data_IF_939301347297
#
_entry.id   IF_939301347297
#
_cell.length_a   1.000
_cell.length_b   1.000
_cell.length_c   1.000
_cell.angle_alpha   90.00
_cell.angle_beta   90.00
_cell.angle_gamma   90.00
#
_symmetry.space_group_name_H-M   'P 1'
#
loop_
_entity.id
_entity.type
_entity.pdbx_description
1 polymer ?
#
# COMPACT_ATOMS: atom_id res chain seq x y z
N UNK A 1 -76.23 31.73 -29.53
CA UNK A 1 -74.58 32.01 -29.98
C UNK A 1 -74.90 33.73 -29.27
N UNK A 2 -74.96 33.46 -28.34
CA UNK A 2 -75.34 34.99 -28.07
C UNK A 2 -75.21 35.63 -26.56
N UNK A 3 -74.80 35.15 -25.47
CA UNK A 3 -74.72 35.80 -24.39
C UNK A 3 -73.35 36.07 -23.76
N UNK A 4 -72.31 35.13 -24.36
CA UNK A 4 -71.14 35.24 -24.30
C UNK A 4 -70.04 36.38 -25.06
N UNK A 5 -71.00 36.34 -26.16
CA UNK A 5 -70.31 38.00 -26.87
C UNK A 5 -70.74 39.04 -26.30
N UNK A 6 -71.69 39.35 -25.18
CA UNK A 6 -71.88 40.60 -24.50
C UNK A 6 -71.46 40.98 -23.29
N UNK A 7 -71.06 39.71 -22.96
CA UNK A 7 -69.89 39.69 -21.45
C UNK A 7 -68.27 40.09 -22.23
N UNK A 8 -68.21 40.29 -23.53
CA UNK A 8 -67.06 40.08 -24.14
C UNK A 8 -66.21 41.46 -24.19
N UNK A 9 -67.60 42.45 -24.96
CA UNK A 9 -67.69 43.71 -25.43
C UNK A 9 -67.96 44.67 -24.67
N UNK A 10 -68.02 44.55 -22.76
CA UNK A 10 -67.82 45.21 -21.45
C UNK A 10 -66.88 45.16 -21.18
N UNK A 11 -65.84 46.23 -20.85
CA UNK A 11 -64.80 46.72 -20.58
C UNK A 11 -64.35 46.06 -18.98
N UNK A 12 -65.70 45.52 -17.85
CA UNK A 12 -65.56 45.27 -17.11
C UNK A 12 -65.98 43.59 -16.99
N UNK A 13 -66.07 43.34 -18.00
CA UNK A 13 -66.83 41.80 -17.84
C UNK A 13 -65.56 41.21 -18.99
N UNK A 14 -64.88 42.27 -19.84
CA UNK A 14 -63.56 41.29 -19.94
C UNK A 14 -62.68 41.52 -18.95
N UNK A 15 -62.59 42.25 -18.07
CA UNK A 15 -61.85 42.20 -16.65
C UNK A 15 -61.86 41.12 -16.03
N UNK A 16 -62.87 40.57 -15.78
CA UNK A 16 -63.01 39.17 -15.08
C UNK A 16 -62.85 38.15 -15.72
N UNK A 17 -62.98 37.96 -16.95
CA UNK A 17 -62.59 36.72 -17.70
C UNK A 17 -61.08 36.77 -17.95
N UNK A 18 -60.29 38.12 -17.40
CA UNK A 18 -58.60 38.26 -17.76
C UNK A 18 -58.38 37.61 -16.49
N UNK A 19 -59.02 38.18 -14.97
CA UNK A 19 -58.50 37.40 -13.75
C UNK A 19 -58.61 36.26 -13.69
N UNK A 20 -59.83 35.70 -13.62
CA UNK A 20 -59.87 34.20 -13.84
C UNK A 20 -59.17 33.21 -14.42
N UNK A 21 -58.68 33.89 -15.73
CA UNK A 21 -57.65 32.92 -16.60
C UNK A 21 -56.11 33.28 -16.37
N UNK A 22 -56.04 34.42 -15.77
CA UNK A 22 -54.65 34.88 -14.64
C UNK A 22 -54.69 34.07 -13.19
N UNK A 23 -55.82 33.58 -12.99
CA UNK A 23 -55.96 32.96 -11.40
C UNK A 23 -55.51 31.68 -11.94
N UNK A 24 -56.17 31.27 -12.73
CA UNK A 24 -56.21 29.59 -13.17
C UNK A 24 -54.18 29.29 -13.77
N UNK A 25 -53.55 30.53 -14.16
CA UNK A 25 -52.54 30.22 -14.78
C UNK A 25 -51.84 30.31 -13.42
N UNK A 26 -51.92 31.17 -12.81
CA UNK A 26 -50.71 31.19 -11.11
C UNK A 26 -51.19 30.26 -10.58
N UNK A 27 -52.39 29.42 -10.19
CA UNK A 27 -52.60 28.27 -9.53
C UNK A 27 -52.00 26.83 -10.43
N UNK A 28 -51.74 26.54 -11.39
CA UNK A 28 -50.57 25.85 -12.00
C UNK A 28 -50.02 25.96 -11.98
N UNK A 29 -48.78 27.37 -12.20
CA UNK A 29 -47.72 27.20 -12.13
C UNK A 29 -47.19 27.20 -10.48
N UNK A 30 -47.94 27.38 -9.78
CA UNK A 30 -48.16 26.98 -8.06
C UNK A 30 -48.09 25.03 -8.06
N UNK A 31 -48.92 24.84 -8.44
CA UNK A 31 -49.19 23.08 -8.78
C UNK A 31 -47.65 22.88 -9.58
N UNK A 32 -47.15 23.15 -10.19
CA UNK A 32 -45.50 22.70 -11.32
C UNK A 32 -44.56 22.91 -9.86
N UNK A 33 -44.57 24.56 -9.27
CA UNK A 33 -43.71 24.52 -8.54
C UNK A 33 -43.40 23.52 -7.23
N UNK A 34 -44.78 23.26 -7.07
CA UNK A 34 -44.49 21.90 -5.93
C UNK A 34 -44.36 21.16 -6.17
N UNK A 35 -44.78 20.45 -7.03
CA UNK A 35 -44.51 19.23 -7.78
C UNK A 35 -42.77 18.92 -8.00
N UNK A 36 -42.37 20.15 -8.71
CA UNK A 36 -40.99 20.17 -8.71
C UNK A 36 -39.76 20.37 -7.51
N UNK A 37 -40.44 20.92 -6.36
CA UNK A 37 -39.78 20.76 -5.09
C UNK A 37 -39.66 19.44 -4.41
N UNK A 38 -40.99 19.08 -4.83
CA UNK A 38 -40.69 17.29 -4.32
C UNK A 38 -40.10 16.36 -4.93
N UNK A 39 -40.12 17.02 -6.36
CA UNK A 39 -38.97 15.71 -6.99
C UNK A 39 -37.55 15.58 -6.97
N UNK A 40 -36.95 17.12 -6.77
CA UNK A 40 -35.80 17.46 -6.17
C UNK A 40 -35.21 17.25 -4.60
N UNK A 41 -36.27 17.31 -3.76
CA UNK A 41 -36.22 16.90 -2.55
C UNK A 41 -35.78 15.44 -2.38
N UNK A 42 -37.44 14.41 -3.22
CA UNK A 42 -36.62 13.23 -3.17
C UNK A 42 -35.21 12.56 -4.41
N UNK A 43 -34.92 13.34 -5.06
CA UNK A 43 -33.33 12.73 -5.29
C UNK A 43 -32.16 13.29 -4.54
N UNK A 44 -32.46 14.34 -3.80
CA UNK A 44 -31.54 14.78 -2.61
C UNK A 44 -31.60 13.71 -1.67
N UNK A 45 -32.52 13.33 -1.13
CA UNK A 45 -33.01 12.06 -0.22
C UNK A 45 -32.22 10.86 -0.45
N UNK A 46 -32.83 10.57 -1.81
CA UNK A 46 -31.98 9.47 -2.47
C UNK A 46 -30.25 9.34 -2.64
N UNK A 47 -30.38 10.42 -2.58
CA UNK A 47 -28.47 10.96 -2.69
C UNK A 47 -27.81 10.43 -1.27
N UNK A 48 -28.62 11.01 -0.36
CA UNK A 48 -28.24 11.05 1.44
C UNK A 48 -27.89 9.95 1.72
N UNK A 49 -29.27 9.10 1.54
CA UNK A 49 -29.05 7.53 1.76
C UNK A 49 -28.20 6.59 1.17
N UNK A 50 -28.31 6.84 -0.19
CA UNK A 50 -26.90 6.19 -0.91
C UNK A 50 -25.46 6.65 -0.26
N UNK A 51 -25.15 7.91 0.27
CA UNK A 51 -23.80 8.39 0.70
C UNK A 51 -23.37 7.77 2.10
N UNK A 52 -24.49 7.52 3.16
CA UNK A 52 -24.83 6.44 4.41
C UNK A 52 -24.32 5.51 4.23
N UNK A 53 -25.36 4.77 2.84
CA UNK A 53 -24.81 3.19 3.25
C UNK A 53 -23.28 3.11 2.26
N UNK A 54 -22.40 4.29 1.68
CA UNK A 54 -21.31 4.28 1.32
C UNK A 54 -20.22 4.68 2.46
N UNK A 55 -20.87 5.42 3.66
CA UNK A 55 -19.89 5.77 4.46
C UNK A 55 -19.82 4.18 5.55
N UNK A 56 -21.02 3.98 5.37
CA UNK A 56 -21.35 2.15 6.52
C UNK A 56 -19.98 1.24 5.67
N UNK A 57 -20.02 1.40 4.49
CA UNK A 57 -19.10 0.05 3.47
C UNK A 57 -17.95 0.91 4.13
N UNK A 58 -17.44 2.08 3.92
CA UNK A 58 -16.03 2.46 3.75
C UNK A 58 -15.65 1.88 5.41
N UNK A 59 -16.49 2.17 6.85
CA UNK A 59 -16.06 2.00 8.03
C UNK A 59 -15.70 0.37 7.93
N UNK A 60 -16.32 -0.15 7.14
CA UNK A 60 -16.34 -1.74 7.67
C UNK A 60 -14.34 -1.95 6.32
N UNK A 61 -14.75 -1.14 5.81
CA UNK A 61 -12.85 -1.40 5.26
C UNK A 61 -11.79 -0.97 6.00
N UNK A 62 -12.41 0.44 6.65
CA UNK A 62 -11.11 0.55 7.63
C UNK A 62 -11.06 -0.19 8.38
N UNK A 63 -12.03 -1.19 8.94
CA UNK A 63 -12.10 -1.82 10.35
C UNK A 63 -11.19 -3.27 9.98
N UNK A 64 -11.32 -3.27 8.63
CA UNK A 64 -10.40 -4.45 7.68
C UNK A 64 -9.04 -4.39 8.00
N UNK A 65 -8.77 -2.98 7.06
CA UNK A 65 -7.14 -2.61 7.37
C UNK A 65 -6.59 -2.54 8.39
N UNK A 66 -7.59 -2.03 9.84
CA UNK A 66 -7.26 -1.95 10.90
C UNK A 66 -6.95 -3.68 12.25
N UNK A 67 -7.65 -4.03 11.48
CA UNK A 67 -7.31 -5.64 11.84
C UNK A 67 -5.95 -6.32 11.33
N UNK A 68 -5.74 -6.05 9.75
CA UNK A 68 -4.82 -6.25 9.09
C UNK A 68 -3.33 -5.47 9.36
N UNK A 69 -3.30 -4.20 10.04
CA UNK A 69 -2.36 -3.52 10.69
C UNK A 69 -2.02 -4.33 11.39
N UNK A 70 -2.99 -4.58 12.72
CA UNK A 70 -2.77 -4.63 14.46
C UNK A 70 -2.33 -6.47 14.35
N UNK A 71 -3.10 -7.30 13.49
CA UNK A 71 -2.19 -8.63 13.75
C UNK A 71 -2.10 -8.96 12.51
N UNK A 72 -1.46 -8.88 11.34
CA UNK A 72 -1.17 -9.43 10.45
C UNK A 72 -1.56 -10.02 9.25
N UNK A 73 -2.68 -10.54 10.03
CA UNK A 73 -3.79 -11.39 9.13
C UNK A 73 -5.06 -10.83 9.05
N UNK A 74 -6.02 -11.24 8.62
CA UNK A 74 -7.65 -10.75 9.16
C UNK A 74 -8.35 -12.13 7.94
N UNK A 75 -9.06 -12.85 8.73
CA UNK A 75 -9.91 -13.75 8.51
C UNK A 75 -11.03 -13.44 6.78
N UNK A 76 -10.83 -14.64 6.38
CA UNK A 76 -11.87 -14.05 5.30
C UNK A 76 -13.43 -13.52 5.22
N UNK A 77 -13.74 -13.40 6.33
CA UNK A 77 -14.99 -12.86 6.62
C UNK A 77 -15.61 -12.19 7.94
N UNK A 78 -15.61 -11.54 8.07
CA UNK A 78 -16.40 -10.46 9.54
C UNK A 78 -17.33 -9.46 9.17
N UNK A 79 -18.82 -9.16 10.51
CA UNK A 79 -19.29 -8.42 10.11
C UNK A 79 -19.24 -7.41 11.85
N UNK A 80 -19.68 -5.93 11.22
CA UNK A 80 -19.45 -5.21 12.27
C UNK A 80 -20.53 -4.04 11.93
N UNK A 81 -20.86 -3.20 13.25
CA UNK A 81 -21.68 -1.70 12.77
C UNK A 81 -21.01 -0.73 13.54
N UNK A 82 -21.64 0.56 12.55
CA UNK A 82 -21.14 1.74 13.20
C UNK A 82 -22.49 2.22 13.17
N UNK A 83 -22.35 3.90 13.94
CA UNK A 83 -23.92 4.29 14.46
C UNK A 83 -24.59 4.50 13.20
N UNK A 84 -24.44 4.34 11.94
CA UNK A 84 -25.44 4.59 10.90
C UNK A 84 -25.84 3.10 10.05
N UNK A 85 -25.03 2.16 10.54
CA UNK A 85 -25.39 0.94 9.75
C UNK A 85 -24.50 -0.10 10.14
N UNK A 86 -25.01 -1.60 9.32
CA UNK A 86 -24.35 -2.89 10.08
C UNK A 86 -23.42 -2.88 8.53
N UNK A 87 -21.80 -3.48 8.74
CA UNK A 87 -21.10 -3.73 7.34
C UNK A 87 -20.60 -5.01 7.44
N UNK A 88 -21.04 -5.72 6.34
CA UNK A 88 -20.42 -7.30 5.72
C UNK A 88 -18.79 -6.83 5.19
N UNK A 89 -17.67 -7.68 5.51
CA UNK A 89 -16.46 -7.14 4.83
C UNK A 89 -16.30 -9.19 4.88
N UNK A 90 -15.86 -9.04 3.67
CA UNK A 90 -15.17 -10.52 2.49
C UNK A 90 -13.57 -10.03 2.49
N UNK A 91 -12.63 -10.47 2.86
CA UNK A 91 -11.17 -11.01 2.25
C UNK A 91 -10.84 -11.95 1.63
N UNK A 92 -10.55 -11.74 0.34
CA UNK A 92 -10.35 -12.90 -0.83
C UNK A 92 -8.82 -12.46 -0.87
N UNK A 93 -8.04 -13.87 -0.79
CA UNK A 93 -6.51 -13.96 -1.37
C UNK A 93 -6.24 -14.49 -2.80
N UNK A 94 -6.17 -13.54 -3.79
CA UNK A 94 -6.50 -13.42 -5.32
C UNK A 94 -5.45 -14.15 -5.71
N UNK A 95 -3.93 -14.54 -4.76
CA UNK A 95 -2.84 -15.12 -5.46
C UNK A 95 -2.58 -16.21 -4.41
N UNK A 96 -2.78 -17.43 -4.66
CA UNK A 96 -2.83 -18.45 -3.75
C UNK A 96 -1.22 -19.08 -3.25
N UNK A 97 -0.98 -18.97 -1.77
CA UNK A 97 0.00 -18.79 -1.15
C UNK A 97 0.26 -17.60 -0.93
N UNK A 98 0.36 -16.12 -1.71
CA UNK A 98 0.70 -14.64 -1.15
C UNK A 98 -0.40 -13.88 -0.25
N UNK A 99 0.72 -13.92 0.89
CA UNK A 99 0.22 -13.00 2.15
C UNK A 99 0.23 -12.03 2.04
N UNK A 100 0.74 -11.00 1.15
CA UNK A 100 1.10 -9.55 0.94
C UNK A 100 -0.06 -8.76 0.18
N UNK A 101 -1.09 -10.01 -0.62
CA UNK A 101 -1.42 -9.26 -1.29
C UNK A 101 -3.67 -9.72 -1.11
N UNK A 102 -4.29 -8.46 -0.99
CA UNK A 102 -6.26 -8.79 -0.34
C UNK A 102 -6.69 -7.97 -1.33
N UNK A 103 -7.29 -8.41 -1.28
CA UNK A 103 -9.05 -7.53 -2.06
C UNK A 103 -10.17 -7.79 -1.35
N UNK A 104 -10.24 -6.69 -0.43
CA UNK A 104 -11.08 -6.32 0.54
C UNK A 104 -12.41 -5.83 -0.11
N UNK A 105 -13.36 -6.81 0.38
CA UNK A 105 -14.76 -6.35 -0.47
C UNK A 105 -15.57 -5.87 1.37
N UNK A 106 -16.38 -4.92 1.20
CA UNK A 106 -16.87 -4.33 2.07
C UNK A 106 -18.69 -4.09 1.50
N UNK A 107 -19.40 -4.49 2.29
CA UNK A 107 -20.89 -4.20 1.67
C UNK A 107 -21.44 -3.26 3.15
N UNK A 108 -22.02 -2.39 3.08
CA UNK A 108 -22.31 -1.26 4.23
C UNK A 108 -23.84 -1.26 3.84
N UNK A 109 -24.72 -1.37 4.63
CA UNK A 109 -25.89 -1.25 4.81
C UNK A 109 -26.46 0.37 6.04
N UNK A 110 -27.00 0.81 5.60
CA UNK A 110 -27.46 1.98 6.47
C UNK A 110 -29.37 1.59 6.90
N UNK A 111 -29.08 1.67 8.49
CA UNK A 111 -30.45 0.95 9.34
C UNK A 111 -31.46 1.27 8.78
N UNK A 112 -31.81 2.52 9.00
CA UNK A 112 -32.56 3.63 8.75
C UNK A 112 -33.20 3.38 7.30
N UNK A 113 -32.66 3.31 6.15
CA UNK A 113 -33.23 3.84 4.70
C UNK A 113 -32.93 2.04 4.28
N UNK A 114 -32.43 1.35 4.58
CA UNK A 114 -32.20 -0.12 4.43
C UNK A 114 -31.31 -0.39 3.17
N UNK A 115 -30.61 1.06 2.47
CA UNK A 115 -29.98 1.46 1.44
C UNK A 115 -28.65 0.56 1.52
N UNK A 116 -27.79 -0.07 0.67
CA UNK A 116 -26.73 -0.81 0.33
C UNK A 116 -26.28 -0.63 -0.42
N UNK A 117 -24.75 -0.36 0.00
CA UNK A 117 -23.47 0.15 -1.03
C UNK A 117 -22.56 -1.42 -0.95
N UNK A 118 -21.92 -1.38 -2.18
CA UNK A 118 -20.41 -2.27 -1.64
C UNK A 118 -19.43 -1.23 -2.27
N UNK A 119 -18.21 -1.66 -2.22
CA UNK A 119 -16.86 -0.93 -2.48
C UNK A 119 -15.93 -2.37 -2.33
N UNK A 120 -14.90 -1.86 -3.01
CA UNK A 120 -13.77 -2.99 -3.00
C UNK A 120 -12.64 -2.16 -3.16
N UNK A 121 -11.63 -2.90 -2.73
CA UNK A 121 -10.08 -2.46 -2.54
C UNK A 121 -8.78 -3.19 -2.50
N UNK A 122 -8.23 -3.09 -3.11
CA UNK A 122 -6.95 -3.70 -3.10
C UNK A 122 -5.95 -3.27 -2.34
N UNK A 123 -5.35 -4.71 -1.41
CA UNK A 123 -4.53 -3.72 -0.10
C UNK A 123 -3.67 -4.77 -0.08
N UNK A 124 -1.90 -3.88 -0.23
CA UNK A 124 -0.99 -4.66 0.31
C UNK A 124 -0.46 -4.78 1.49
N UNK A 125 -0.45 -5.52 1.91
CA UNK A 125 0.31 -5.83 3.39
C UNK A 125 1.57 -6.31 3.35
N UNK A 126 2.79 -5.28 4.08
CA UNK A 126 4.27 -5.56 4.08
C UNK A 126 4.42 -5.43 5.00
N UNK A 127 5.12 -6.47 5.66
CA UNK A 127 6.00 -6.94 7.23
C UNK A 127 7.35 -5.95 6.94
N UNK A 128 7.67 -4.85 7.55
CA UNK A 128 8.91 -4.08 7.70
C UNK A 128 10.05 -4.54 8.20
N UNK A 129 9.08 -5.34 9.74
CA UNK A 129 10.01 -4.97 10.57
C UNK A 129 11.84 -6.24 9.81
N UNK A 130 11.83 -6.98 9.02
CA UNK A 130 12.38 -7.63 8.70
C UNK A 130 12.88 -7.10 6.63
N UNK A 131 12.43 -6.07 6.61
CA UNK A 131 12.43 -5.36 5.28
C UNK A 131 14.85 -4.46 5.68
N UNK A 132 15.21 -5.22 3.97
CA UNK A 132 15.61 -4.49 3.63
C UNK A 132 15.70 -3.27 3.24
N UNK A 133 16.37 -2.25 3.73
CA UNK A 133 16.36 -0.70 2.78
C UNK A 133 17.70 -0.18 2.14
N UNK A 134 17.69 -0.07 1.06
CA UNK A 134 18.28 0.29 0.09
C UNK A 134 18.15 2.15 -0.03
N UNK A 135 18.80 3.12 0.18
CA UNK A 135 18.65 4.45 -0.43
C UNK A 135 19.78 4.55 -0.95
N UNK A 136 19.67 4.93 -2.53
CA UNK A 136 20.40 5.66 -3.34
C UNK A 136 20.28 6.53 -3.63
N UNK A 137 20.91 7.52 -2.98
CA UNK A 137 21.18 9.14 -3.33
C UNK A 137 21.10 9.66 -4.61
N UNK A 138 20.35 10.73 -4.71
CA UNK A 138 19.54 11.66 -5.52
C UNK A 138 20.07 11.39 -7.11
N UNK A 139 21.85 11.09 -6.92
CA UNK A 139 23.03 10.93 -7.50
C UNK A 139 23.57 9.34 -8.20
N UNK A 140 23.20 8.85 -7.44
CA UNK A 140 24.10 7.28 -7.40
C UNK A 140 22.75 5.87 -7.79
N UNK A 141 22.64 5.31 -8.80
CA UNK A 141 22.01 4.30 -9.42
C UNK A 141 22.20 3.31 -8.17
N UNK A 142 20.94 2.86 -7.20
CA UNK A 142 21.42 1.77 -6.51
C UNK A 142 22.19 0.36 -7.36
N UNK A 143 23.09 0.23 -7.30
CA UNK A 143 24.16 -0.84 -7.82
C UNK A 143 24.40 -1.98 -6.75
N UNK A 144 23.80 -3.32 -6.64
CA UNK A 144 24.03 -4.18 -6.35
C UNK A 144 25.02 -4.88 -7.26
N UNK A 145 26.00 -5.03 -6.72
CA UNK A 145 27.12 -5.53 -7.92
C UNK A 145 28.04 -7.13 -7.07
N UNK A 146 28.13 -8.00 -7.44
CA UNK A 146 28.80 -8.99 -6.85
C UNK A 146 27.98 -10.63 -6.24
N UNK A 147 28.64 -10.93 -5.73
CA UNK A 147 27.31 -12.48 -5.05
C UNK A 147 26.92 -12.23 -3.75
N UNK A 148 25.97 -11.33 -3.96
CA UNK A 148 24.99 -11.03 -2.57
C UNK A 148 23.68 -11.54 -2.97
N UNK A 149 23.20 -12.74 -1.59
CA UNK A 149 22.05 -13.41 -1.56
C UNK A 149 21.18 -12.08 -0.46
N UNK A 150 20.04 -11.58 -0.94
CA UNK A 150 19.12 -11.00 -0.40
C UNK A 150 17.95 -11.67 0.23
N UNK A 151 17.64 -11.82 1.00
CA UNK A 151 16.23 -12.39 1.74
C UNK A 151 15.30 -12.13 2.56
N UNK A 152 14.18 -11.68 1.79
CA UNK A 152 13.07 -10.52 2.77
C UNK A 152 13.38 -9.33 1.94
N UNK A 153 12.22 -8.70 2.49
CA UNK A 153 11.33 -7.51 1.75
C UNK A 153 12.41 -6.71 1.55
N UNK A 154 12.82 -6.31 0.27
CA UNK A 154 13.89 -5.20 -0.29
C UNK A 154 12.86 -3.91 -0.90
N UNK A 155 13.43 -2.71 -0.31
CA UNK A 155 12.74 -1.77 -0.59
C UNK A 155 14.26 -0.62 -1.48
N UNK A 156 13.76 -0.08 -2.53
CA UNK A 156 14.96 0.85 -3.16
C UNK A 156 13.98 2.21 -3.20
N UNK A 157 14.86 3.26 -3.01
CA UNK A 157 13.55 4.68 -3.51
C UNK A 157 14.19 5.27 -5.09
N UNK A 158 15.41 4.74 -5.67
CA UNK A 158 16.33 4.84 -6.85
C UNK A 158 15.73 3.32 -8.06
N UNK A 159 16.47 3.77 -9.03
CA UNK A 159 16.83 2.42 -9.99
C UNK A 159 17.81 1.41 -9.30
N UNK A 160 17.16 0.31 -9.64
CA UNK A 160 18.26 -0.91 -9.18
C UNK A 160 18.77 -1.80 -10.33
N UNK A 161 19.88 -1.49 -10.33
CA UNK A 161 21.19 -2.52 -11.23
C UNK A 161 21.33 -3.71 -10.78
N UNK A 162 20.94 -5.00 -10.81
CA UNK A 162 21.37 -6.15 -10.81
C UNK A 162 21.93 -6.53 -11.60
N UNK A 163 23.87 -6.88 -10.87
CA UNK A 163 24.67 -7.45 -12.11
C UNK A 163 25.51 -8.28 -11.09
N UNK A 164 26.11 -9.38 -12.06
CA UNK A 164 26.74 -10.65 -11.05
C UNK A 164 26.09 -11.51 -10.69
N UNK A 165 26.22 -12.38 -9.70
CA UNK A 165 25.65 -13.61 -8.98
C UNK A 165 24.81 -13.18 -7.94
N UNK A 166 23.44 -12.33 -8.22
CA UNK A 166 22.89 -11.55 -7.41
C UNK A 166 21.17 -12.57 -7.02
N UNK A 167 20.88 -12.82 -5.48
CA UNK A 167 20.03 -13.81 -5.65
C UNK A 167 18.89 -12.59 -4.46
N UNK A 168 18.07 -12.49 -4.90
CA UNK A 168 16.47 -11.86 -3.61
C UNK A 168 15.62 -12.69 -3.59
N UNK A 169 15.68 -13.65 -2.57
CA UNK A 169 14.51 -15.08 -2.31
C UNK A 169 13.66 -14.02 -0.74
N UNK A 170 12.43 -15.23 -1.24
CA UNK A 170 11.52 -15.10 0.16
C UNK A 170 12.02 -15.20 1.24
N UNK A 171 11.58 -14.98 2.77
CA UNK A 171 11.98 -16.00 3.57
C UNK A 171 11.46 -17.20 3.65
N UNK A 172 12.19 -18.35 4.65
CA UNK A 172 11.51 -19.31 4.79
C UNK A 172 10.01 -19.35 5.08
N UNK A 173 9.56 -20.49 4.20
CA UNK A 173 8.14 -20.55 4.88
C UNK A 173 6.78 -18.80 4.31
N UNK A 174 7.66 -18.21 3.66
CA UNK A 174 6.78 -17.35 3.64
C UNK A 174 6.85 -16.82 1.83
N UNK A 175 5.58 -15.63 1.56
CA UNK A 175 5.95 -15.82 0.00
C UNK A 175 5.80 -14.08 -0.16
N UNK A 176 5.53 -13.29 1.02
CA UNK A 176 4.91 -11.93 1.74
C UNK A 176 5.91 -10.94 1.24
N UNK A 177 7.25 -11.42 0.88
CA UNK A 177 8.42 -10.03 0.93
C UNK A 177 8.53 -10.21 -0.18
N UNK A 178 7.86 -8.80 -0.79
CA UNK A 178 8.18 -8.42 -2.05
C UNK A 178 9.61 -6.99 -2.16
N UNK A 179 9.68 -7.41 -3.43
CA UNK A 179 10.89 -6.50 -3.85
C UNK A 179 9.71 -5.04 -4.61
N UNK A 180 10.24 -3.88 -4.17
CA UNK A 180 9.99 -2.69 -3.98
C UNK A 180 10.97 -1.76 -4.81
N UNK A 181 10.95 -1.00 -5.52
CA UNK A 181 11.64 -0.23 -6.57
C UNK A 181 11.14 1.11 -7.03
N UNK A 182 10.86 2.10 -6.39
CA UNK A 182 10.52 3.50 -7.05
C UNK A 182 11.26 3.77 -8.15
N UNK A 183 12.42 3.53 -9.15
CA UNK A 183 13.29 3.44 -10.19
C UNK A 183 12.53 2.78 -10.94
N UNK A 184 13.48 2.42 -12.20
CA UNK A 184 13.83 1.27 -13.05
C UNK A 184 14.33 -0.15 -12.66
N UNK A 185 13.94 -1.17 -13.01
CA UNK A 185 14.68 -2.63 -12.71
C UNK A 185 15.48 -3.00 -13.45
N UNK A 186 16.93 -2.90 -13.71
CA UNK A 186 17.35 -3.33 -14.61
C UNK A 186 18.41 -4.50 -13.91
N UNK A 187 18.36 -5.92 -14.78
CA UNK A 187 18.74 -7.25 -14.65
C UNK A 187 19.82 -7.17 -15.74
N UNK A 188 21.22 -7.32 -15.49
CA UNK A 188 22.18 -6.97 -16.62
C UNK A 188 23.04 -8.44 -16.41
N UNK A 189 22.43 -9.39 -15.70
CA UNK A 189 23.19 -10.48 -15.78
C UNK A 189 21.97 -11.55 -16.05
N UNK A 190 22.12 -13.25 -16.46
CA UNK A 190 21.47 -14.83 -16.44
C UNK A 190 21.76 -15.16 -15.02
N UNK A 191 22.98 -14.70 -14.18
CA UNK A 191 23.01 -15.24 -13.04
C UNK A 191 22.54 -14.29 -11.69
N UNK A 192 21.70 -13.51 -11.91
CA UNK A 192 20.49 -12.98 -11.36
C UNK A 192 19.32 -13.41 -10.89
N UNK A 193 18.93 -13.95 -9.54
CA UNK A 193 17.48 -14.75 -9.28
C UNK A 193 16.36 -13.99 -8.74
N UNK A 194 15.29 -14.04 -8.81
CA UNK A 194 14.52 -13.25 -7.89
C UNK A 194 13.55 -13.86 -8.04
N UNK A 195 13.29 -14.27 -6.63
CA UNK A 195 12.06 -15.46 -6.07
C UNK A 195 12.95 -16.78 -6.47
N UNK A 196 12.18 -17.92 -6.57
CA UNK A 196 12.38 -18.65 -7.27
C UNK A 196 11.22 -19.37 -7.83
N UNK A 197 11.29 -20.82 -8.87
CA UNK A 197 9.92 -20.86 -9.77
C UNK A 197 9.77 -22.54 -9.38
N UNK A 198 10.43 -23.28 -8.52
CA UNK A 198 10.63 -24.20 -7.79
C UNK A 198 9.52 -24.48 -6.67
N UNK A 199 9.29 -23.83 -6.33
CA UNK A 199 8.81 -23.57 -4.70
C UNK A 199 7.62 -22.98 -4.77
N UNK A 200 6.00 -23.35 -3.95
CA UNK A 200 4.57 -22.55 -3.93
C UNK A 200 4.90 -21.21 -2.22
N UNK A 201 6.13 -21.77 -1.77
CA UNK A 201 6.38 -20.85 -0.46
C UNK A 201 7.59 -21.44 -0.04
N UNK A 202 8.32 -19.84 0.16
CA UNK A 202 9.81 -20.20 0.40
C UNK A 202 11.07 -19.48 -0.19
N UNK A 203 12.32 -20.04 -0.34
CA UNK A 203 12.93 -18.92 -0.60
C UNK A 203 13.22 -19.29 -2.40
N UNK A 204 12.49 -20.35 -2.93
CA UNK A 204 12.51 -20.34 -4.33
C UNK A 204 11.16 -20.83 -4.57
N UNK A 205 10.52 -19.74 -4.31
CA UNK A 205 8.87 -19.67 -4.64
C UNK A 205 9.27 -18.37 -4.99
N UNK A 206 7.69 -17.72 -6.20
CA UNK A 206 7.65 -16.75 -6.91
C UNK A 206 7.61 -15.74 -6.33
N UNK A 207 8.20 -14.25 -6.01
CA UNK A 207 8.33 -12.90 -5.52
C UNK A 207 6.95 -11.81 -5.97
N UNK A 208 6.81 -11.25 -5.17
CA UNK A 208 5.68 -10.09 -5.40
C UNK A 208 6.69 -9.05 -5.91
N UNK A 209 6.64 -8.10 -7.32
CA UNK A 209 7.11 -7.10 -7.76
C UNK A 209 6.71 -6.11 -7.68
N UNK A 210 7.35 -4.79 -7.01
CA UNK A 210 6.46 -3.38 -7.34
C UNK A 210 7.57 -2.55 -7.98
N UNK A 211 7.65 -2.12 -8.83
CA UNK A 211 8.01 -1.13 -9.87
C UNK A 211 7.51 -0.15 -10.67
N UNK A 212 8.06 1.29 -10.31
CA UNK A 212 7.38 1.88 -10.80
C UNK A 212 7.76 2.59 -12.22
N UNK A 213 9.34 2.09 -12.75
CA UNK A 213 9.76 2.28 -13.96
C UNK A 213 9.73 1.57 -14.79
N UNK A 214 10.46 1.25 -15.36
CA UNK A 214 10.38 0.07 -16.71
C UNK A 214 11.32 -1.35 -15.47
N UNK A 215 10.43 -2.65 -16.13
CA UNK A 215 11.19 -3.33 -15.64
C UNK A 215 12.01 -4.50 -16.77
N UNK A 216 13.26 -4.65 -16.83
CA UNK A 216 13.85 -5.65 -17.57
C UNK A 216 14.25 -6.91 -17.34
N UNK A 217 13.70 -8.37 -17.09
CA UNK A 217 13.99 -9.18 -16.22
C UNK A 217 13.27 -10.15 -17.26
N UNK A 218 14.25 -10.59 -18.16
CA UNK A 218 14.12 -11.83 -19.01
C UNK A 218 14.37 -12.94 -18.47
N UNK A 219 13.79 -13.95 -18.82
CA UNK A 219 13.50 -15.64 -17.62
C UNK A 219 13.01 -15.31 -15.99
N UNK A 220 12.47 -14.54 -15.69
CA UNK A 220 12.09 -14.20 -13.67
C UNK A 220 10.61 -14.62 -14.35
N UNK A 221 10.28 -15.47 -13.03
CA UNK A 221 8.79 -15.82 -12.35
C UNK A 221 8.23 -15.00 -11.81
N UNK A 222 7.27 -14.11 -11.48
CA UNK A 222 6.72 -13.14 -10.44
C UNK A 222 5.46 -13.77 -9.94
N UNK A 223 5.31 -13.89 -8.82
CA UNK A 223 3.85 -14.01 -7.99
C UNK A 223 2.97 -12.94 -8.47
N UNK A 224 3.19 -11.62 -8.73
CA UNK A 224 2.83 -10.32 -9.08
C UNK A 224 3.77 -9.24 -9.76
N UNK A 225 2.83 -8.47 -10.21
CA UNK A 225 3.98 -7.38 -10.79
C UNK A 225 3.05 -6.30 -11.10
N UNK A 226 3.62 -5.14 -10.06
CA UNK A 226 2.46 -4.06 -10.17
C UNK A 226 3.65 -3.11 -10.01
N UNK A 227 2.83 -1.54 -11.21
CA UNK A 227 3.44 -0.41 -10.55
C UNK A 227 3.08 0.65 -9.41
N UNK A 228 2.19 -0.42 -8.92
CA UNK A 228 2.05 0.95 -7.64
C UNK A 228 3.16 0.44 -6.23
N UNK A 229 3.99 1.24 -6.34
CA UNK A 229 5.45 0.89 -5.28
C UNK A 229 4.46 1.88 -3.96
N UNK A 230 4.58 1.27 -2.92
CA UNK A 230 4.02 1.95 -1.49
C UNK A 230 5.49 3.06 -1.19
N UNK A 231 4.98 4.75 -0.96
CA UNK A 231 6.05 5.28 -0.63
C UNK A 231 5.88 5.37 1.22
N UNK A 232 7.58 4.36 1.19
CA UNK A 232 7.77 4.26 2.54
C UNK A 232 8.55 5.42 2.67
N UNK A 233 7.65 6.51 3.83
CA UNK A 233 8.54 7.64 4.28
C UNK A 233 9.25 7.10 5.68
N UNK A 234 10.66 6.52 5.45
CA UNK A 234 11.44 6.13 6.88
C UNK A 234 11.36 7.47 7.48
N UNK A 235 11.19 7.56 8.65
CA UNK A 235 11.54 8.61 9.79
C UNK A 235 13.11 9.29 9.60
N UNK A 236 12.93 10.49 9.03
CA UNK A 236 14.09 11.06 9.20
C UNK A 236 15.40 11.01 10.58
N UNK A 237 15.92 9.98 10.17
CA UNK A 237 16.68 9.44 11.56
C UNK A 237 18.38 10.00 11.20
N UNK A 238 18.45 11.10 11.72
CA UNK A 238 19.68 11.46 12.16
C UNK A 238 20.78 11.09 12.32
N UNK A 239 22.13 11.15 11.68
CA UNK A 239 22.97 9.79 11.88
C UNK A 239 22.81 10.11 13.33
N UNK A 240 23.06 10.47 14.49
CA UNK A 240 23.06 10.83 15.90
C UNK A 240 22.22 9.62 16.71
N UNK A 241 21.03 9.50 15.71
CA UNK A 241 19.71 9.18 16.26
C UNK A 241 19.64 7.44 16.18
N UNK A 242 20.47 6.98 14.98
CA UNK A 242 21.13 5.91 14.62
C UNK A 242 22.27 5.19 15.60
N UNK A 243 23.23 5.67 15.82
CA UNK A 243 24.18 5.63 16.66
C UNK A 243 23.48 5.38 18.36
N UNK A 244 22.64 6.09 18.78
CA UNK A 244 22.25 5.87 20.47
C UNK A 244 21.05 4.81 20.71
N UNK A 245 20.36 4.78 19.13
CA UNK A 245 19.43 3.36 18.68
C UNK A 245 20.22 2.03 18.42
N UNK A 246 21.61 1.92 18.34
CA UNK A 246 22.71 0.84 17.95
C UNK A 246 23.30 0.56 18.85
N UNK A 247 23.68 1.12 19.95
CA UNK A 247 24.25 1.46 21.08
C UNK A 247 23.30 0.64 22.12
N UNK A 248 22.24 1.08 22.41
CA UNK A 248 21.29 0.92 23.10
C UNK A 248 20.52 -0.72 22.86
N UNK A 249 20.77 -1.35 21.67
CA UNK A 249 20.23 -2.65 21.19
C UNK A 249 21.69 -3.73 20.90
N UNK A 250 22.18 -3.39 21.90
CA UNK A 250 23.90 -3.80 21.89
C UNK A 250 24.64 -4.48 20.59
N UNK A 251 23.93 -3.42 19.46
CA UNK A 251 24.81 -3.58 18.07
C UNK A 251 26.42 -3.01 17.82
N UNK A 252 27.33 -3.73 16.99
CA UNK A 252 28.36 -3.02 16.87
C UNK A 252 28.22 -1.79 15.96
N UNK A 253 28.81 -0.88 16.51
CA UNK A 253 29.12 0.50 15.42
C UNK A 253 30.59 0.89 15.64
N UNK A 254 30.88 0.95 14.30
CA UNK A 254 32.30 1.53 13.82
C UNK A 254 32.02 2.68 12.91
N UNK A 255 33.00 3.89 13.73
CA UNK A 255 32.87 5.01 13.25
C UNK A 255 34.37 5.55 12.19
N UNK A 256 33.92 5.64 10.75
CA UNK A 256 35.24 6.01 9.88
C UNK A 256 35.19 4.93 9.20
N UNK A 257 36.11 5.05 8.33
CA UNK A 257 36.64 4.10 7.08
C UNK A 257 37.00 2.18 7.78
N UNK A 258 36.53 1.64 6.76
CA UNK A 258 37.17 0.28 7.34
C UNK A 258 37.66 -0.52 6.42
N UNK A 259 38.85 -0.74 6.50
CA UNK A 259 39.64 -1.34 5.25
C UNK A 259 40.05 -3.36 5.97
N UNK A 260 38.94 -3.95 5.33
CA UNK A 260 39.11 -5.33 6.17
C UNK A 260 40.41 -6.11 4.80
N UNK A 261 41.93 -5.42 5.11
CA UNK A 261 42.88 -6.32 4.59
C UNK A 261 43.86 -7.30 5.79
N UNK A 262 44.94 -7.41 5.92
CA UNK A 262 45.97 -8.30 6.46
C UNK A 262 45.53 -7.98 8.01
N UNK A 263 45.05 -7.65 8.31
CA UNK A 263 44.96 -6.93 10.03
C UNK A 263 43.36 -7.90 10.39
N UNK A 264 43.71 -8.30 11.44
CA UNK A 264 42.62 -9.12 11.84
C UNK A 264 42.12 -7.35 13.21
N UNK A 265 40.06 -7.42 12.35
CA UNK A 265 39.42 -6.80 12.69
C UNK A 265 38.41 -6.72 13.85
N UNK A 266 38.29 -6.11 15.02
CA UNK A 266 37.01 -6.95 16.07
C UNK A 266 36.53 -5.66 16.82
N UNK A 267 35.19 -5.62 16.69
CA UNK A 267 34.49 -4.48 17.57
C UNK A 267 32.92 -4.99 17.71
N UNK A 268 32.45 -4.20 18.87
CA UNK A 268 31.47 -4.95 19.54
C UNK A 268 31.57 -5.70 20.61
N UNK A 269 32.49 -5.55 21.79
CA UNK A 269 33.14 -6.34 22.40
C UNK A 269 31.55 -6.67 23.50
N UNK A 270 31.48 -7.75 23.80
CA UNK A 270 30.32 -8.24 24.43
C UNK A 270 30.91 -8.37 25.76
N UNK A 271 29.71 -8.80 26.94
CA UNK A 271 30.01 -9.10 28.41
C UNK A 271 30.25 -10.29 28.59
N UNK A 272 30.41 -11.09 27.65
CA UNK A 272 30.28 -13.09 27.37
C UNK A 272 32.23 -12.48 26.76
N UNK A 273 32.89 -11.30 26.44
CA UNK A 273 34.17 -11.78 25.98
C UNK A 273 34.27 -11.56 24.24
N UNK A 274 33.23 -11.77 23.74
CA UNK A 274 32.96 -12.12 22.18
C UNK A 274 32.52 -10.90 21.62
N UNK A 275 32.61 -10.48 19.98
CA UNK A 275 32.89 -9.84 19.66
C UNK A 275 31.41 -9.62 18.13
N UNK A 276 31.03 -9.26 18.33
CA UNK A 276 29.46 -8.82 17.49
C UNK A 276 29.99 -8.78 16.00
N UNK A 277 31.44 -7.90 15.56
CA UNK A 277 32.17 -8.03 14.73
C UNK A 277 33.46 -8.53 14.85
N UNK A 278 33.71 -9.51 13.80
CA UNK A 278 35.17 -9.48 13.44
C UNK A 278 35.78 -10.68 12.15
N UNK A 279 36.74 -9.87 12.14
CA UNK A 279 37.49 -10.03 10.43
C UNK A 279 38.35 -10.51 11.09
N UNK A 280 38.89 -11.99 10.49
CA UNK A 280 40.21 -12.92 10.75
C UNK A 280 40.63 -13.11 9.42
N UNK A 281 41.85 -11.72 8.72
CA UNK A 281 42.21 -12.55 7.30
C UNK A 281 43.03 -13.63 7.18
N UNK A 282 43.29 -14.39 6.14
CA UNK A 282 43.59 -15.40 5.70
C UNK A 282 44.92 -15.76 5.85
N UNK A 283 45.47 -16.79 6.39
CA UNK A 283 47.39 -16.92 7.34
C UNK A 283 48.06 -17.27 6.16
N UNK A 284 47.33 -17.90 4.97
CA UNK A 284 48.52 -17.70 3.69
C UNK A 284 48.20 -17.41 2.09
N UNK A 285 48.43 -17.53 1.82
CA UNK A 285 48.16 -17.45 -0.37
C UNK A 285 47.32 -18.61 -0.56
N UNK A 286 46.17 -18.44 -0.39
CA UNK A 286 44.49 -18.87 -0.92
C UNK A 286 43.42 -19.22 0.73
N UNK A 287 44.39 -18.94 1.86
CA UNK A 287 43.44 -19.13 3.16
C UNK A 287 41.99 -18.21 2.85
N UNK A 288 40.99 -18.79 3.33
CA UNK A 288 40.31 -17.57 3.03
C UNK A 288 39.65 -16.82 4.41
N UNK A 289 39.48 -15.73 4.17
CA UNK A 289 39.26 -14.75 5.28
C UNK A 289 38.10 -14.95 5.73
N UNK A 290 37.66 -14.80 7.13
CA UNK A 290 36.49 -15.56 7.74
C UNK A 290 35.89 -13.98 8.48
N UNK A 291 34.87 -13.66 8.05
CA UNK A 291 34.09 -12.21 8.86
C UNK A 291 32.77 -13.16 9.24
N UNK A 292 33.06 -13.25 10.78
CA UNK A 292 32.17 -13.09 11.46
C UNK A 292 30.87 -12.21 12.17
N UNK A 293 29.73 -11.93 11.56
CA UNK A 293 28.63 -10.73 12.37
C UNK A 293 27.83 -11.58 13.26
N UNK A 294 27.49 -10.88 14.56
CA UNK A 294 26.31 -11.36 15.27
C UNK A 294 25.37 -10.48 15.20
N UNK A 295 24.16 -10.47 15.03
CA UNK A 295 23.01 -9.14 15.00
C UNK A 295 23.26 -8.02 13.93
N UNK A 296 22.66 -6.96 14.38
CA UNK A 296 23.38 -5.44 13.32
C UNK A 296 24.55 -4.77 13.70
N UNK A 297 25.66 -4.71 12.04
CA UNK A 297 26.72 -4.09 12.62
C UNK A 297 26.54 -2.81 11.56
N UNK A 298 26.46 -1.55 12.42
CA UNK A 298 27.02 -0.22 11.73
C UNK A 298 28.20 0.18 11.29
N UNK A 299 28.99 0.66 10.24
CA UNK A 299 29.78 1.36 9.87
C UNK A 299 29.59 2.44 9.44
N UNK A 300 29.80 3.73 9.96
CA UNK A 300 29.74 5.00 9.31
C UNK A 300 31.05 5.16 8.60
N UNK A 301 31.33 5.41 7.39
CA UNK A 301 32.28 5.17 6.84
C UNK A 301 32.09 4.50 5.63
N UNK A 302 33.48 4.07 4.46
CA UNK A 302 33.62 3.49 3.78
C UNK A 302 33.64 2.14 4.17
N UNK A 303 33.26 0.84 3.85
CA UNK A 303 33.76 -0.30 4.15
C UNK A 303 34.91 -0.73 2.41
#
# INVERSE_FOLDING_TARGET
MSILKRYLSDPKGSAMVLAIIISVVLLALVIIGIVLVRQQSSLVAGSRQKSQALAVAEAGLEAAIWRLERNGEIGDSFEGYNSEGKYEVVVESPVSGNTAYYVIKSKGKHTASGKEKKIEQDVYYVNLSRAVFSYSGANGGGQTEGSINIKGPFYTTGDMTLNGKVGIYNLPGTTGNPLMIRGNLNIGSQAVDIGGNTETLGENSPMAVFVKGTIDWPNQVFSLVSKQVPEISLPNVVSTQFLDAAQGNDNAVYTGDLALDATEVKFGLRDDGSYTFRYVPGSGNNDPATLTTEGVVYIDGTL
#
